data_IF_005947175000
#
_entry.id   IF_005947175000
#
_cell.length_a   1.000
_cell.length_b   1.000
_cell.length_c   1.000
_cell.angle_alpha   90.00
_cell.angle_beta   90.00
_cell.angle_gamma   90.00
#
_symmetry.space_group_name_H-M   'P 1'
#
loop_
_entity.id
_entity.type
_entity.pdbx_description
1 polymer ?
#
# COMPACT_ATOMS: atom_id res chain seq x y z
N UNK A 1 -12.74 -54.10 18.63
CA UNK A 1 -12.58 -53.11 18.90
C UNK A 1 -11.27 -52.73 17.44
N UNK A 2 -11.91 -51.83 16.73
CA UNK A 2 -11.06 -51.78 15.23
C UNK A 2 -11.04 -49.99 15.28
N UNK A 3 -9.64 -50.07 15.76
CA UNK A 3 -9.78 -47.88 15.50
C UNK A 3 -9.38 -47.79 14.56
N UNK A 4 -10.23 -47.26 13.17
CA UNK A 4 -9.26 -46.48 11.69
C UNK A 4 -9.01 -45.35 12.25
N UNK A 5 -7.96 -45.14 11.07
CA UNK A 5 -6.67 -44.18 11.18
C UNK A 5 -7.68 -43.42 9.74
N UNK A 6 -7.97 -42.32 9.91
CA UNK A 6 -8.05 -41.58 8.93
C UNK A 6 -7.21 -40.68 8.26
N UNK A 7 -7.40 -40.20 7.19
CA UNK A 7 -6.04 -39.50 6.00
C UNK A 7 -5.80 -38.25 6.88
N UNK A 8 -4.27 -37.53 7.01
CA UNK A 8 -4.42 -36.07 7.84
C UNK A 8 -3.82 -35.66 6.06
N UNK A 9 -4.74 -34.47 5.95
CA UNK A 9 -4.91 -33.53 4.45
C UNK A 9 -3.48 -33.15 4.36
N UNK A 10 -2.40 -33.05 3.72
CA UNK A 10 -1.12 -31.89 3.33
C UNK A 10 -1.58 -30.76 2.68
N UNK A 11 -0.94 -29.71 3.14
CA UNK A 11 -1.41 -28.31 2.49
C UNK A 11 -0.58 -28.22 1.35
N UNK A 12 -1.45 -28.01 -0.03
CA UNK A 12 -0.70 -27.20 -1.08
C UNK A 12 0.82 -26.44 -1.06
N UNK A 13 1.83 -26.59 -1.65
CA UNK A 13 2.82 -25.61 -1.89
C UNK A 13 2.34 -24.80 -2.47
N UNK A 14 2.31 -23.59 -2.18
CA UNK A 14 2.71 -22.10 -3.48
C UNK A 14 3.99 -22.14 -4.19
N UNK A 15 4.07 -22.81 -5.25
CA UNK A 15 4.78 -22.89 -6.68
C UNK A 15 4.92 -21.80 -7.29
N UNK A 16 5.80 -20.69 -6.67
CA UNK A 16 6.03 -19.18 -7.62
C UNK A 16 7.02 -19.48 -8.79
N UNK A 17 6.31 -19.85 -9.84
CA UNK A 17 7.52 -19.65 -11.19
C UNK A 17 7.40 -18.89 -11.89
N UNK A 18 8.93 -18.39 -11.24
CA UNK A 18 9.83 -17.64 -11.72
C UNK A 18 9.94 -17.77 -13.53
N UNK A 19 9.27 -16.92 -14.20
CA UNK A 19 9.56 -17.01 -15.69
C UNK A 19 10.69 -16.31 -16.04
N UNK A 20 11.77 -16.37 -16.61
CA UNK A 20 12.84 -15.62 -16.51
C UNK A 20 12.70 -15.53 -18.50
N UNK A 21 11.77 -14.95 -19.26
CA UNK A 21 12.07 -14.66 -21.17
C UNK A 21 12.33 -13.53 -20.74
N UNK A 22 13.77 -13.43 -21.64
CA UNK A 22 14.38 -12.46 -22.36
C UNK A 22 13.80 -12.30 -23.77
N UNK A 23 13.37 -11.52 -23.97
CA UNK A 23 13.03 -11.01 -24.72
C UNK A 23 13.77 -9.98 -25.96
N UNK A 24 14.38 -10.29 -27.07
CA UNK A 24 14.83 -9.22 -27.53
C UNK A 24 14.11 -8.73 -28.88
N UNK A 25 13.97 -6.88 -28.40
CA UNK A 25 13.01 -6.51 -29.37
C UNK A 25 13.84 -5.66 -30.06
N UNK A 26 13.82 -5.99 -31.91
CA UNK A 26 14.10 -5.32 -32.92
C UNK A 26 13.18 -4.37 -33.12
N UNK A 27 13.68 -3.27 -33.03
CA UNK A 27 12.57 -1.69 -33.30
C UNK A 27 12.17 -1.78 -34.58
N UNK A 28 11.30 -1.86 -34.85
CA UNK A 28 10.28 -1.54 -36.33
C UNK A 28 9.74 -0.17 -35.91
N UNK A 29 10.07 0.88 -36.71
CA UNK A 29 9.12 2.40 -36.96
C UNK A 29 7.89 1.87 -37.64
N UNK A 30 6.51 2.32 -36.46
CA UNK A 30 4.98 2.72 -36.76
C UNK A 30 5.15 4.06 -36.76
N UNK A 31 4.52 4.30 -37.84
CA UNK A 31 3.91 5.94 -37.95
C UNK A 31 2.41 5.97 -37.38
N UNK A 32 2.14 7.46 -37.13
CA UNK A 32 0.91 7.57 -36.34
C UNK A 32 0.17 7.33 -37.03
N UNK A 33 -0.77 6.88 -36.32
CA UNK A 33 -2.74 6.63 -36.83
C UNK A 33 -3.27 7.66 -36.11
N UNK A 34 -4.34 8.71 -37.14
CA UNK A 34 -5.12 9.80 -36.75
C UNK A 34 -5.91 9.24 -35.50
N UNK A 35 -6.16 9.42 -34.24
CA UNK A 35 -7.27 9.36 -33.77
C UNK A 35 -9.07 9.85 -34.07
N UNK A 36 -10.06 8.92 -34.13
CA UNK A 36 -11.69 9.28 -34.26
C UNK A 36 -12.18 10.65 -33.16
N UNK A 37 -12.27 11.58 -33.57
CA UNK A 37 -13.74 12.25 -33.02
C UNK A 37 -14.70 11.61 -32.71
N UNK A 38 -14.73 11.33 -31.80
CA UNK A 38 -16.22 10.40 -31.33
C UNK A 38 -17.40 12.06 -30.17
N UNK A 39 -18.53 11.93 -30.53
CA UNK A 39 -19.26 12.96 -29.96
C UNK A 39 -19.76 12.68 -28.43
N UNK A 40 -19.49 13.99 -27.40
CA UNK A 40 -19.39 13.92 -25.83
C UNK A 40 -21.24 13.83 -25.95
N UNK A 41 -22.04 13.26 -25.01
CA UNK A 41 -23.09 13.33 -24.56
C UNK A 41 -23.45 12.36 -23.67
N UNK A 42 -22.92 12.45 -22.31
CA UNK A 42 -23.08 12.54 -20.75
C UNK A 42 -22.70 13.59 -20.03
N UNK A 43 -23.92 14.60 -19.92
CA UNK A 43 -23.76 15.67 -18.85
C UNK A 43 -24.69 15.18 -17.60
N UNK A 44 -23.52 14.42 -16.75
CA UNK A 44 -23.94 14.41 -15.34
C UNK A 44 -22.97 15.59 -14.37
N UNK A 45 -23.89 16.67 -14.36
CA UNK A 45 -23.55 17.45 -13.41
C UNK A 45 -23.47 17.20 -12.16
N UNK A 46 -22.00 17.23 -11.90
CA UNK A 46 -21.41 16.91 -10.54
C UNK A 46 -21.62 18.41 -10.14
N UNK A 47 -22.02 19.36 -9.37
CA UNK A 47 -22.35 20.35 -8.95
C UNK A 47 -20.87 20.14 -7.68
N UNK A 48 -19.86 19.97 -8.31
CA UNK A 48 -18.77 20.52 -7.22
C UNK A 48 -18.83 22.04 -6.96
N UNK A 49 -19.43 22.33 -5.38
CA UNK A 49 -19.37 23.55 -5.32
C UNK A 49 -17.35 23.73 -4.50
N UNK A 50 -17.22 24.94 -5.52
CA UNK A 50 -15.61 24.99 -5.09
C UNK A 50 -15.56 25.95 -4.47
N UNK A 51 -15.16 25.44 -3.15
CA UNK A 51 -14.43 25.77 -2.04
C UNK A 51 -13.38 25.59 -2.39
N UNK A 52 -12.73 26.49 -2.86
CA UNK A 52 -11.33 26.27 -2.35
C UNK A 52 -10.89 27.04 -1.42
N UNK A 53 -11.25 25.35 -0.39
CA UNK A 53 -10.33 25.41 0.90
C UNK A 53 -8.85 25.49 0.48
N UNK A 54 -8.44 27.01 1.24
CA UNK A 54 -6.95 26.68 1.66
C UNK A 54 -6.76 25.98 2.98
N UNK A 55 -6.37 24.83 2.58
CA UNK A 55 -5.91 23.94 3.84
C UNK A 55 -4.56 24.52 4.08
N UNK A 56 -4.85 24.97 5.09
CA UNK A 56 -3.11 25.14 5.76
C UNK A 56 -3.48 24.24 6.80
N UNK A 57 -2.06 23.29 6.28
CA UNK A 57 -1.96 21.88 6.94
C UNK A 57 -1.39 22.55 8.31
N UNK A 58 -1.77 22.86 9.31
CA UNK A 58 -1.92 23.31 10.68
C UNK A 58 -1.22 21.17 11.08
N UNK A 59 0.07 21.82 10.97
CA UNK A 59 0.96 20.67 11.59
C UNK A 59 1.41 20.45 13.14
N UNK A 60 0.83 19.87 13.43
CA UNK A 60 1.04 20.03 15.26
C UNK A 60 3.03 20.39 15.47
N UNK A 61 2.85 21.32 15.99
CA UNK A 61 4.48 21.46 16.80
C UNK A 61 5.65 20.30 17.03
N UNK A 62 4.27 19.35 17.66
CA UNK A 62 4.82 17.80 18.06
C UNK A 62 5.60 17.12 17.00
N UNK A 63 4.15 17.25 15.81
CA UNK A 63 4.69 16.42 14.58
C UNK A 63 6.02 16.73 13.99
N UNK A 64 6.42 17.68 14.01
CA UNK A 64 7.59 18.42 13.47
C UNK A 64 9.13 17.66 14.07
N UNK A 65 8.91 17.75 15.27
CA UNK A 65 9.79 17.49 15.82
C UNK A 65 10.63 15.30 15.59
N UNK A 66 9.21 14.93 15.86
CA UNK A 66 9.38 13.38 15.33
C UNK A 66 9.80 13.39 14.19
N UNK A 67 9.17 14.20 12.90
CA UNK A 67 9.59 14.22 11.87
C UNK A 67 11.04 14.18 11.92
N UNK A 68 11.49 15.39 12.09
CA UNK A 68 13.34 15.37 12.52
C UNK A 68 13.96 13.82 12.86
N UNK A 69 13.64 13.58 13.76
CA UNK A 69 14.00 12.54 14.76
C UNK A 69 14.36 11.61 14.14
N UNK A 70 12.84 11.37 12.87
CA UNK A 70 12.84 9.93 11.83
C UNK A 70 14.18 10.77 10.68
N UNK A 71 14.11 11.22 10.51
CA UNK A 71 15.13 12.31 9.33
C UNK A 71 16.46 11.72 9.83
N UNK A 72 16.63 12.54 10.78
CA UNK A 72 18.24 12.39 11.40
C UNK A 72 18.34 11.05 11.80
N UNK A 73 17.53 10.21 12.11
CA UNK A 73 17.62 8.97 12.00
C UNK A 73 17.94 8.04 10.63
N UNK A 74 17.29 7.93 9.62
CA UNK A 74 17.36 7.74 8.17
C UNK A 74 18.97 8.35 7.72
N UNK A 75 19.32 9.61 7.91
CA UNK A 75 20.57 10.23 7.89
C UNK A 75 21.30 9.59 8.26
N UNK A 76 21.67 9.31 9.63
CA UNK A 76 22.67 8.02 10.36
C UNK A 76 22.97 6.93 9.43
N UNK A 77 21.43 6.00 9.41
CA UNK A 77 22.01 4.81 8.30
C UNK A 77 22.25 5.23 7.33
N UNK A 78 21.96 6.33 6.38
CA UNK A 78 22.65 6.29 5.48
C UNK A 78 23.94 7.04 4.72
N UNK A 79 24.30 7.56 6.33
CA UNK A 79 25.99 8.18 6.53
C UNK A 79 26.67 6.69 5.97
N UNK A 80 26.08 5.48 6.41
CA UNK A 80 26.92 4.07 5.78
C UNK A 80 26.79 3.99 4.85
N UNK A 81 26.15 4.53 4.04
CA UNK A 81 25.58 3.60 2.85
C UNK A 81 26.22 4.59 1.43
N UNK A 82 27.42 3.89 0.58
CA UNK A 82 27.70 5.02 -0.29
C UNK A 82 27.63 4.86 -1.41
N UNK A 83 27.76 3.39 -1.57
CA UNK A 83 26.26 2.65 -3.16
C UNK A 83 25.77 1.84 -2.35
N UNK A 84 25.17 1.61 -4.00
CA UNK A 84 23.75 0.62 -3.67
C UNK A 84 24.50 -0.68 -3.23
N UNK A 85 25.40 -0.71 -3.76
CA UNK A 85 26.06 -2.55 -3.33
C UNK A 85 26.26 -2.68 -1.66
N UNK A 86 26.19 -1.42 -0.91
CA UNK A 86 26.47 -1.15 0.86
C UNK A 86 25.40 -1.35 0.87
N UNK A 87 23.97 -1.24 0.76
CA UNK A 87 22.50 -1.44 0.66
C UNK A 87 22.09 -2.91 0.88
N UNK A 88 22.53 -3.28 2.29
CA UNK A 88 21.83 -4.99 2.55
C UNK A 88 20.66 -5.00 3.10
N UNK A 89 20.37 -6.27 2.75
CA UNK A 89 18.77 -6.63 3.39
C UNK A 89 18.30 -5.85 4.79
N UNK A 90 19.67 -5.97 5.93
CA UNK A 90 19.64 -5.68 7.17
C UNK A 90 19.14 -4.05 7.25
N UNK A 91 20.24 -3.42 6.50
CA UNK A 91 19.95 -2.00 6.23
C UNK A 91 19.14 -1.63 5.67
N UNK A 92 17.92 -1.88 4.64
CA UNK A 92 16.30 -2.15 3.97
C UNK A 92 15.64 -1.97 5.17
N UNK A 93 15.68 -2.90 6.12
CA UNK A 93 14.46 -3.39 7.13
C UNK A 93 15.00 -2.37 8.19
N UNK A 94 15.99 -2.29 8.35
CA UNK A 94 16.15 -1.51 9.59
C UNK A 94 15.63 -0.07 9.21
N UNK A 95 16.06 0.89 7.79
CA UNK A 95 15.41 2.11 7.57
C UNK A 95 13.59 1.90 7.27
N UNK A 96 13.29 0.64 6.88
CA UNK A 96 11.87 0.50 7.00
C UNK A 96 11.13 0.82 8.18
N UNK A 97 12.19 0.48 9.23
CA UNK A 97 11.36 0.45 10.94
C UNK A 97 11.32 2.17 11.52
N UNK A 98 12.33 2.46 11.05
CA UNK A 98 12.80 4.06 10.95
C UNK A 98 11.40 4.74 10.66
N UNK A 99 10.89 4.62 9.82
CA UNK A 99 9.66 5.04 9.29
C UNK A 99 8.72 4.62 8.43
N UNK A 100 7.17 4.57 8.91
CA UNK A 100 6.29 4.32 8.28
C UNK A 100 5.81 5.12 7.06
N UNK A 101 6.52 6.40 6.55
CA UNK A 101 6.63 6.80 5.41
C UNK A 101 7.58 5.98 4.45
N UNK A 102 7.28 6.02 3.23
CA UNK A 102 8.42 5.83 2.29
C UNK A 102 9.77 6.49 2.13
N UNK A 103 10.43 5.98 2.00
CA UNK A 103 11.91 6.32 2.10
C UNK A 103 12.61 6.65 0.52
N UNK A 104 13.22 7.96 -0.14
CA UNK A 104 13.72 8.56 -1.07
C UNK A 104 14.72 8.09 -1.04
N UNK A 105 15.84 7.06 -1.69
CA UNK A 105 17.26 6.77 -1.29
C UNK A 105 18.12 7.99 -2.66
N UNK A 106 18.47 8.92 -2.53
CA UNK A 106 18.76 9.91 -3.65
C UNK A 106 20.17 10.17 -3.90
N UNK A 107 20.96 9.90 -2.66
CA UNK A 107 22.29 9.63 -2.15
C UNK A 107 23.25 9.47 -3.65
N UNK A 108 23.38 8.06 -4.05
CA UNK A 108 23.63 7.93 -5.47
C UNK A 108 23.18 7.83 -6.51
N UNK A 109 23.21 8.18 -8.23
CA UNK A 109 22.38 7.31 -8.75
C UNK A 109 22.63 5.92 -8.97
N UNK A 110 21.44 5.36 -9.46
CA UNK A 110 21.25 3.41 -9.91
C UNK A 110 20.48 4.05 -10.90
N UNK A 111 21.40 2.93 -11.86
CA UNK A 111 21.07 2.86 -13.32
C UNK A 111 20.31 1.44 -13.09
N UNK A 112 19.17 1.26 -14.38
CA UNK A 112 18.18 0.15 -14.14
C UNK A 112 19.13 -1.41 -13.72
N UNK A 113 20.06 -1.51 -14.60
CA UNK A 113 20.21 -2.45 -14.23
C UNK A 113 21.73 -2.90 -13.33
N UNK A 114 21.79 -1.95 -12.56
CA UNK A 114 22.59 -2.14 -11.35
C UNK A 114 20.89 -2.18 -10.08
N UNK A 115 19.92 -1.95 -10.39
CA UNK A 115 18.87 -2.30 -9.50
C UNK A 115 18.62 -3.27 -9.37
N UNK A 116 18.48 -4.03 -10.86
CA UNK A 116 18.00 -5.70 -10.91
C UNK A 116 19.23 -6.50 -10.45
N UNK A 117 20.43 -5.35 -10.92
CA UNK A 117 21.47 -6.51 -10.29
C UNK A 117 21.42 -6.53 -8.65
N UNK A 118 21.68 -5.61 -8.09
CA UNK A 118 20.82 -5.27 -6.37
C UNK A 118 20.15 -5.54 -6.31
N UNK A 119 18.91 -6.28 -6.70
CA UNK A 119 17.61 -6.59 -6.03
C UNK A 119 18.04 -8.57 -6.30
N UNK A 120 18.44 -8.96 -7.34
CA UNK A 120 19.04 -10.25 -7.01
C UNK A 120 19.99 -10.55 -5.78
N UNK A 121 20.87 -10.00 -5.32
CA UNK A 121 21.70 -9.81 -4.19
C UNK A 121 20.71 -10.01 -3.09
N UNK A 122 20.10 -9.07 -2.51
CA UNK A 122 18.81 -8.78 -1.70
C UNK A 122 18.55 -10.20 -1.05
N UNK A 123 17.98 -10.72 -2.24
CA UNK A 123 17.00 -12.23 -1.91
C UNK A 123 15.65 -11.81 -2.31
N UNK A 124 15.00 -12.86 -1.88
CA UNK A 124 13.37 -12.99 -1.79
C UNK A 124 12.17 -11.75 -1.33
N UNK A 125 13.25 -11.19 -0.01
CA UNK A 125 12.10 -9.97 0.23
C UNK A 125 12.62 -8.93 -0.40
N UNK A 126 11.84 -8.77 -1.72
CA UNK A 126 12.30 -7.43 -2.37
C UNK A 126 10.75 -6.49 -2.33
N UNK A 127 10.14 -6.68 -1.29
CA UNK A 127 8.64 -6.40 -1.48
C UNK A 127 8.73 -4.35 -0.87
N UNK A 128 8.07 -4.12 -1.61
CA UNK A 128 8.13 -2.67 -1.38
C UNK A 128 9.11 -1.20 -1.80
N UNK A 129 10.57 -2.42 -2.35
CA UNK A 129 11.22 -1.76 -2.80
C UNK A 129 10.93 -1.06 -4.51
N UNK A 130 11.08 -0.06 -4.71
CA UNK A 130 10.61 0.72 -6.02
C UNK A 130 11.96 1.66 -7.21
N UNK A 131 11.83 1.38 -7.99
CA UNK A 131 13.10 2.05 -8.87
C UNK A 131 12.47 3.37 -9.27
N UNK A 132 12.70 4.90 -9.31
CA UNK A 132 12.62 5.63 -10.29
C UNK A 132 13.63 5.88 -11.29
N UNK A 133 13.36 5.79 -12.42
CA UNK A 133 14.33 5.91 -13.15
C UNK A 133 14.36 7.16 -13.97
N UNK A 134 13.79 8.42 -13.73
CA UNK A 134 13.70 9.65 -14.65
C UNK A 134 14.59 10.53 -13.00
N UNK A 135 14.66 10.02 -11.87
CA UNK A 135 15.15 10.57 -10.77
C UNK A 135 16.73 9.33 -10.42
N UNK A 136 16.89 8.23 -10.98
CA UNK A 136 17.75 7.23 -10.78
C UNK A 136 18.18 6.90 -9.20
N UNK A 137 17.14 7.12 -8.85
CA UNK A 137 17.00 6.68 -6.96
C UNK A 137 16.18 5.53 -6.80
N UNK A 138 16.34 4.87 -5.40
CA UNK A 138 15.58 3.66 -4.95
C UNK A 138 14.26 4.78 -4.16
N UNK A 139 13.17 4.17 -4.23
CA UNK A 139 11.95 4.51 -2.86
C UNK A 139 12.05 3.18 -2.42
N UNK A 140 11.58 3.19 -0.90
CA UNK A 140 11.10 2.22 0.29
C UNK A 140 10.30 2.64 0.61
N UNK A 141 9.03 1.56 0.49
CA UNK A 141 7.86 2.05 1.02
C UNK A 141 7.97 1.49 1.90
N UNK A 142 7.38 2.25 3.31
CA UNK A 142 7.52 1.86 4.38
C UNK A 142 6.70 0.31 5.11
N UNK A 143 7.05 -0.04 6.54
CA UNK A 143 6.77 -1.36 6.78
C UNK A 143 5.02 -0.99 6.73
N UNK A 144 4.44 -2.41 6.08
CA UNK A 144 2.95 -2.69 6.25
C UNK A 144 2.94 -2.62 7.90
N UNK A 145 1.71 -1.98 8.45
CA UNK A 145 1.47 -1.86 9.79
C UNK A 145 -0.09 -2.74 9.47
N UNK A 146 -0.73 -3.14 10.98
CA UNK A 146 -2.01 -3.49 10.62
C UNK A 146 -2.75 -3.07 9.72
N UNK A 147 -3.32 -2.34 9.65
CA UNK A 147 -4.16 -0.95 8.95
C UNK A 147 -4.00 -1.25 7.79
N UNK A 148 -2.84 -0.98 7.02
CA UNK A 148 -2.32 -1.41 5.61
C UNK A 148 -2.57 -2.87 5.01
N UNK A 149 -2.07 -3.95 6.19
CA UNK A 149 -2.29 -5.36 6.01
C UNK A 149 -4.09 -5.52 5.51
N UNK A 150 -4.70 -5.10 6.60
CA UNK A 150 -6.47 -5.21 7.13
C UNK A 150 -7.04 -4.38 5.47
N UNK A 151 -6.43 -3.36 5.26
CA UNK A 151 -7.33 -2.47 4.12
C UNK A 151 -6.80 -3.40 2.65
N UNK A 152 -5.56 -4.15 2.59
CA UNK A 152 -5.01 -4.71 1.26
C UNK A 152 -5.79 -6.04 1.27
N UNK A 153 -6.07 -7.11 2.65
CA UNK A 153 -7.03 -7.72 2.74
C UNK A 153 -8.20 -7.91 2.35
N UNK A 154 -9.00 -7.13 3.15
CA UNK A 154 -10.63 -6.74 2.65
C UNK A 154 -10.64 -6.54 1.17
N UNK A 155 -9.51 -5.03 0.26
CA UNK A 155 -9.49 -4.92 -0.91
C UNK A 155 -9.34 -6.51 -2.36
N UNK A 156 -8.29 -7.28 -1.37
CA UNK A 156 -7.75 -8.17 -2.02
C UNK A 156 -9.25 -9.47 -2.33
N UNK A 157 -9.87 -9.84 -1.08
CA UNK A 157 -11.18 -10.84 -1.10
C UNK A 157 -12.52 -9.67 -2.24
N UNK A 158 -12.37 -8.68 -2.50
CA UNK A 158 -13.26 -8.08 -3.40
C UNK A 158 -12.54 -8.23 -4.64
N UNK A 159 -10.93 -8.19 -5.03
CA UNK A 159 -10.83 -8.23 -6.22
C UNK A 159 -10.66 -9.71 -6.56
N UNK A 160 -10.73 -10.65 -5.82
CA UNK A 160 -11.52 -12.33 -6.18
C UNK A 160 -13.02 -12.02 -6.45
N UNK A 161 -13.92 -10.96 -6.54
CA UNK A 161 -14.66 -11.42 -6.96
C UNK A 161 -15.32 -10.57 -8.15
N UNK A 162 -14.32 -9.65 -8.43
CA UNK A 162 -13.97 -8.48 -9.56
C UNK A 162 -13.11 -10.15 -10.60
N UNK A 163 -12.62 -11.08 -10.28
CA UNK A 163 -11.55 -12.00 -11.08
C UNK A 163 -12.72 -13.15 -11.51
N UNK A 164 -13.45 -13.44 -10.59
CA UNK A 164 -14.91 -14.07 -10.78
C UNK A 164 -16.13 -13.33 -11.90
N UNK A 165 -15.80 -12.78 -11.95
CA UNK A 165 -17.18 -11.97 -13.16
C UNK A 165 -16.23 -11.56 -14.55
N UNK A 166 -14.87 -11.28 -14.23
CA UNK A 166 -14.50 -10.90 -15.28
C UNK A 166 -13.59 -12.33 -16.23
N UNK A 167 -13.77 -13.05 -15.40
CA UNK A 167 -13.64 -14.60 -15.84
C UNK A 167 -14.97 -15.14 -16.38
N UNK A 168 -16.37 -15.14 -15.74
CA UNK A 168 -17.39 -15.44 -16.57
C UNK A 168 -17.75 -14.88 -18.08
N UNK A 169 -17.19 -13.78 -17.85
CA UNK A 169 -16.91 -12.86 -19.37
C UNK A 169 -15.82 -13.00 -19.87
N UNK A 170 -14.83 -14.21 -20.14
CA UNK A 170 -14.44 -14.65 -21.01
C UNK A 170 -13.20 -14.33 -20.85
N UNK A 171 -12.49 -12.93 -19.62
CA UNK A 171 -11.72 -12.77 -19.56
C UNK A 171 -10.19 -13.91 -18.76
N UNK A 172 -9.30 -13.77 -18.43
CA UNK A 172 -8.44 -14.78 -17.91
C UNK A 172 -7.97 -14.45 -16.78
N UNK A 173 -7.97 -13.28 -15.88
CA UNK A 173 -7.56 -12.25 -14.48
C UNK A 173 -7.42 -13.13 -13.52
N UNK A 174 -6.28 -13.26 -12.44
CA UNK A 174 -5.52 -13.65 -11.54
C UNK A 174 -5.13 -12.69 -10.64
N UNK A 175 -5.08 -13.04 -9.13
CA UNK A 175 -4.76 -11.98 -8.46
C UNK A 175 -3.35 -11.93 -8.02
N UNK A 176 -2.46 -10.99 -7.82
CA UNK A 176 -0.96 -10.49 -7.63
C UNK A 176 -1.05 -9.62 -6.55
N UNK A 177 0.13 -10.35 -5.58
CA UNK A 177 0.44 -9.22 -4.35
C UNK A 177 1.26 -7.95 -5.34
N UNK A 178 2.38 -7.62 -3.90
CA UNK A 178 3.32 -7.22 -4.60
C UNK A 178 4.25 -7.63 -5.68
N UNK A 179 4.03 -7.23 -6.84
CA UNK A 179 4.54 -7.68 -7.53
C UNK A 179 5.76 -6.69 -8.55
N UNK A 180 6.75 -6.81 -9.01
CA UNK A 180 7.40 -5.97 -10.38
C UNK A 180 6.74 -5.38 -11.24
N UNK A 181 6.54 -4.28 -11.73
CA UNK A 181 5.62 -3.83 -12.96
C UNK A 181 6.90 -2.69 -13.35
N UNK A 182 7.91 -2.95 -14.50
CA UNK A 182 8.22 -2.00 -15.40
C UNK A 182 7.27 -0.77 -16.41
N UNK A 183 7.14 0.19 -15.82
CA UNK A 183 6.78 1.27 -16.55
C UNK A 183 7.00 1.99 -18.32
N UNK A 184 6.46 2.53 -18.80
CA UNK A 184 6.57 2.54 -20.02
C UNK A 184 6.34 4.10 -20.09
N UNK A 185 6.32 4.84 -21.40
CA UNK A 185 5.94 6.04 -21.84
C UNK A 185 7.02 7.22 -20.89
N UNK A 186 6.20 7.72 -20.11
CA UNK A 186 6.50 8.72 -19.13
C UNK A 186 7.31 8.56 -17.99
N UNK A 187 7.07 6.97 -17.94
CA UNK A 187 7.85 6.49 -16.79
C UNK A 187 8.79 5.08 -17.79
N UNK A 188 9.39 5.30 -18.13
CA UNK A 188 10.11 4.38 -18.99
C UNK A 188 11.07 3.92 -17.95
N UNK A 189 11.56 2.71 -17.82
CA UNK A 189 12.43 1.83 -16.76
C UNK A 189 12.47 2.22 -15.39
N UNK A 190 11.20 2.96 -14.84
CA UNK A 190 10.93 2.60 -13.69
C UNK A 190 10.24 1.37 -13.22
N UNK A 191 10.81 0.93 -11.89
CA UNK A 191 9.40 -0.05 -11.25
C UNK A 191 9.12 -0.04 -10.15
N UNK A 192 7.73 -0.12 -10.68
CA UNK A 192 6.91 -0.25 -9.15
C UNK A 192 6.45 -1.46 -8.83
N UNK A 193 5.72 -1.81 -7.51
CA UNK A 193 4.62 -2.96 -6.62
C UNK A 193 3.46 -2.32 -6.10
N UNK A 194 2.50 -2.79 -7.21
CA UNK A 194 1.37 -2.34 -5.96
C UNK A 194 1.08 -3.27 -5.09
N UNK A 195 0.23 -2.58 -4.03
CA UNK A 195 0.12 -3.38 -2.80
C UNK A 195 -0.68 -4.60 -2.75
N UNK A 196 -1.67 -4.39 -3.64
CA UNK A 196 -2.51 -5.59 -4.33
C UNK A 196 -2.48 -5.54 -6.00
N UNK A 197 -2.99 -6.41 -6.59
CA UNK A 197 -3.58 -6.47 -7.89
C UNK A 197 -4.26 -7.01 -9.07
N UNK A 198 -5.23 -6.70 -9.60
CA UNK A 198 -5.61 -7.78 -10.88
C UNK A 198 -5.04 -7.70 -12.04
N UNK A 199 -4.13 -8.94 -12.29
CA UNK A 199 -3.54 -8.98 -13.57
C UNK A 199 -3.97 -9.99 -15.02
N UNK A 200 -4.67 -9.61 -15.63
CA UNK A 200 -4.60 -10.59 -16.79
C UNK A 200 -3.63 -11.45 -17.13
N UNK A 201 -3.90 -12.51 -17.79
CA UNK A 201 -3.28 -13.98 -18.11
C UNK A 201 -1.96 -13.33 -19.44
N UNK A 202 -0.76 -13.46 -18.78
CA UNK A 202 0.22 -12.48 -19.92
C UNK A 202 0.35 -11.05 -20.43
N UNK A 203 -0.80 -10.60 -19.49
CA UNK A 203 -0.54 -9.19 -19.32
C UNK A 203 0.86 -8.64 -18.90
N UNK A 204 1.89 -7.53 -19.10
CA UNK A 204 2.78 -6.74 -18.30
C UNK A 204 2.33 -6.09 -16.84
N UNK A 205 1.62 -5.28 -17.60
CA UNK A 205 0.80 -4.77 -16.10
C UNK A 205 -0.62 -5.16 -15.92
N UNK A 206 -1.05 -5.00 -14.35
CA UNK A 206 -2.88 -4.88 -13.87
C UNK A 206 -3.10 -4.61 -14.71
N UNK A 207 -4.74 -4.88 -14.23
CA UNK A 207 -5.52 -4.14 -15.26
C UNK A 207 -6.25 -2.95 -13.85
N UNK A 208 -6.47 -3.56 -12.55
CA UNK A 208 -6.63 -3.28 -11.80
C UNK A 208 -5.60 -3.20 -10.39
N UNK A 209 -4.88 -1.87 -10.22
CA UNK A 209 -3.82 -1.68 -9.03
C UNK A 209 -5.04 -1.56 -8.15
N UNK A 210 -4.30 -1.54 -6.14
CA UNK A 210 -4.67 -1.15 -5.21
C UNK A 210 -3.15 -0.75 -4.57
N UNK A 211 -3.15 0.51 -4.10
CA UNK A 211 -2.53 1.28 -3.07
C UNK A 211 -3.28 2.21 -2.22
N UNK A 212 -2.54 1.36 -0.47
CA UNK A 212 -2.87 1.86 0.28
C UNK A 212 -1.73 2.44 1.43
N UNK A 213 -2.02 3.96 1.77
CA UNK A 213 -0.86 4.54 2.09
C UNK A 213 -1.15 4.52 3.96
N UNK A 214 0.22 4.78 4.82
CA UNK A 214 -0.84 5.32 5.95
C UNK A 214 0.21 6.21 6.21
N UNK A 215 -0.81 7.57 6.90
CA UNK A 215 0.20 8.80 7.18
C UNK A 215 1.05 9.12 6.47
N UNK A 216 0.51 9.17 5.15
CA UNK A 216 1.42 9.69 3.49
C UNK A 216 0.35 11.06 3.20
N UNK A 217 1.06 11.99 2.46
CA UNK A 217 -0.53 12.64 1.87
C UNK A 217 -0.71 12.23 0.67
N UNK A 218 -2.07 12.41 0.49
CA UNK A 218 -2.93 12.25 -0.07
C UNK A 218 -2.38 12.44 -1.52
N UNK A 219 -1.28 13.23 -1.80
CA UNK A 219 -0.90 13.57 -2.86
C UNK A 219 0.20 12.77 -3.56
N UNK A 220 0.87 12.13 -2.78
CA UNK A 220 1.56 10.76 -2.94
C UNK A 220 0.95 9.84 -3.62
N UNK A 221 0.30 9.30 -2.83
CA UNK A 221 -0.99 8.42 -3.80
C UNK A 221 -1.49 8.40 -4.70
N UNK A 222 -1.84 9.93 -5.03
CA UNK A 222 -2.48 10.29 -6.60
C UNK A 222 -1.32 10.33 -7.48
N UNK A 223 -0.02 10.82 -6.89
CA UNK A 223 1.06 10.28 -8.30
C UNK A 223 1.79 9.13 -8.39
N UNK A 224 1.34 8.20 -7.60
CA UNK A 224 1.30 6.94 -7.80
C UNK A 224 0.14 6.34 -8.91
N UNK A 225 -1.40 6.74 -8.68
CA UNK A 225 -2.41 6.35 -9.33
C UNK A 225 -1.80 7.25 -11.11
N UNK A 226 -1.05 8.53 -11.03
CA UNK A 226 -0.94 9.15 -12.07
C UNK A 226 0.38 8.29 -12.99
N UNK A 227 0.94 7.62 -12.00
CA UNK A 227 2.38 6.89 -12.57
C UNK A 227 1.45 5.40 -13.38
N UNK A 228 0.71 4.77 -12.41
CA UNK A 228 0.65 3.31 -12.89
C UNK A 228 -0.82 3.71 -14.11
N UNK A 229 -1.37 4.90 -14.34
CA UNK A 229 -2.16 5.18 -15.25
C UNK A 229 -1.68 5.03 -16.68
N UNK A 230 -0.79 6.12 -16.35
CA UNK A 230 0.03 6.84 -17.66
C UNK A 230 1.26 5.45 -17.69
N UNK A 231 1.67 5.35 -17.00
CA UNK A 231 3.00 4.16 -17.36
C UNK A 231 2.82 2.73 -17.59
N UNK A 232 0.99 2.44 -17.61
CA UNK A 232 0.86 0.94 -17.89
C UNK A 232 0.47 0.80 -19.73
N UNK A 233 0.96 1.80 -20.46
CA UNK A 233 0.32 2.21 -21.98
C UNK A 233 -1.46 1.64 -22.05
N UNK A 234 -1.95 1.93 -21.35
CA UNK A 234 -3.76 2.20 -20.76
C UNK A 234 -3.81 1.09 -20.42
N UNK A 235 -2.99 0.42 -19.90
CA UNK A 235 -3.44 -1.22 -19.46
C UNK A 235 -4.04 -1.23 -17.80
N UNK A 236 -3.38 -0.51 -17.88
CA UNK A 236 -4.17 -0.36 -16.16
C UNK A 236 -5.40 1.04 -16.60
N UNK A 237 -6.50 0.22 -15.87
CA UNK A 237 -7.84 0.76 -16.33
C UNK A 237 -8.22 1.06 -14.43
N UNK A 238 -8.12 0.90 -13.77
CA UNK A 238 -8.42 1.19 -12.45
C UNK A 238 -7.66 1.38 -11.73
N UNK A 239 -7.38 2.84 -10.86
CA UNK A 239 -6.05 2.21 -9.34
C UNK A 239 -7.58 2.83 -8.30
N UNK A 240 -7.55 1.69 -7.25
CA UNK A 240 -7.92 1.95 -5.78
C UNK A 240 -6.91 2.61 -5.02
N UNK A 241 -6.60 3.70 -4.59
CA UNK A 241 -6.40 4.59 -3.45
C UNK A 241 -7.02 4.59 -1.76
N UNK A 242 -6.64 3.88 -0.97
CA UNK A 242 -6.97 3.74 0.40
C UNK A 242 -6.02 4.71 0.99
N UNK A 243 -6.15 5.78 1.40
CA UNK A 243 -5.58 7.07 2.17
C UNK A 243 -5.90 7.18 3.88
N UNK A 244 -5.24 6.49 4.97
CA UNK A 244 -5.17 6.19 6.15
C UNK A 244 -4.52 6.91 7.04
N UNK A 245 -4.41 8.48 7.11
CA UNK A 245 -3.78 9.12 8.17
C UNK A 245 -4.78 9.22 9.35
N UNK A 246 -3.22 9.44 10.31
CA UNK A 246 -3.55 9.11 11.76
C UNK A 246 -3.20 10.60 12.12
N UNK A 247 -4.02 11.11 13.16
CA UNK A 247 -3.73 12.45 13.83
C UNK A 247 -3.77 12.26 15.23
N UNK A 248 -2.96 13.41 15.61
CA UNK A 248 -2.92 13.62 16.92
C UNK A 248 -2.06 11.70 17.97
N UNK A 249 -1.07 11.52 17.00
CA UNK A 249 -0.22 10.57 17.33
C UNK A 249 0.77 10.88 18.49
N UNK A 250 0.76 10.01 19.40
CA UNK A 250 1.42 10.29 20.52
C UNK A 250 2.94 10.17 20.35
N UNK A 251 3.82 10.96 20.94
CA UNK A 251 5.12 10.23 21.46
C UNK A 251 5.31 9.47 22.65
N UNK A 252 5.46 8.14 22.91
CA UNK A 252 5.56 6.98 23.79
C UNK A 252 7.09 7.00 23.12
N UNK A 253 8.63 7.94 22.69
CA UNK A 253 9.47 7.66 23.01
C UNK A 253 9.90 7.61 24.57
N UNK A 254 9.70 8.34 25.00
CA UNK A 254 9.86 9.09 26.64
C UNK A 254 8.98 8.13 27.69
N UNK A 255 8.36 7.48 27.43
CA UNK A 255 7.10 7.19 28.61
C UNK A 255 8.09 6.09 29.42
N UNK A 256 7.58 6.04 30.71
CA UNK A 256 8.43 5.17 31.42
C UNK A 256 7.04 4.09 32.35
N UNK A 257 6.93 3.18 31.37
CA UNK A 257 5.96 2.02 31.88
C UNK A 257 6.77 1.17 32.93
N UNK A 258 7.07 1.84 34.45
CA UNK A 258 7.12 1.13 35.61
C UNK A 258 7.92 -0.59 35.84
N UNK A 259 8.65 -0.05 34.30
CA UNK A 259 9.60 -1.51 33.95
C UNK A 259 10.99 -0.93 33.99
N UNK A 260 12.04 -2.07 34.96
CA UNK A 260 13.39 -2.11 35.55
C UNK A 260 14.55 -2.22 34.13
N UNK A 261 15.51 -1.59 34.05
CA UNK A 261 16.62 -2.16 33.05
C UNK A 261 16.79 -3.48 32.87
N UNK A 262 16.49 -4.28 34.08
CA UNK A 262 16.86 -5.40 34.10
C UNK A 262 15.68 -6.33 33.46
N UNK A 263 14.07 -5.78 33.66
CA UNK A 263 12.94 -6.00 33.00
C UNK A 263 13.42 -6.24 31.25
N UNK A 264 13.76 -4.88 30.76
CA UNK A 264 14.03 -5.04 29.57
C UNK A 264 14.84 -5.98 28.81
N UNK A 265 15.80 -6.82 29.75
CA UNK A 265 17.06 -7.56 29.38
C UNK A 265 16.29 -8.79 29.23
N UNK A 266 15.76 -8.96 30.31
CA UNK A 266 15.57 -10.45 30.85
C UNK A 266 13.82 -10.90 30.07
N UNK A 267 13.04 -10.10 30.11
CA UNK A 267 11.84 -10.11 29.42
C UNK A 267 11.94 -10.69 27.93
N UNK A 268 11.17 -11.87 27.71
CA UNK A 268 10.76 -12.41 26.71
C UNK A 268 9.92 -10.91 25.73
N UNK A 269 10.60 -10.78 24.57
CA UNK A 269 9.76 -9.88 23.77
C UNK A 269 8.52 -9.57 23.78
N UNK A 270 7.75 -10.88 23.49
CA UNK A 270 6.34 -10.91 23.54
C UNK A 270 5.41 -10.31 24.92
N UNK A 271 6.01 -10.90 25.95
CA UNK A 271 5.79 -10.82 27.68
C UNK A 271 5.71 -9.27 28.01
N UNK A 272 7.32 -8.59 27.22
CA UNK A 272 7.32 -7.17 27.29
C UNK A 272 6.38 -5.94 26.67
N UNK A 273 6.14 -6.64 25.47
CA UNK A 273 4.93 -5.93 24.48
C UNK A 273 3.78 -6.25 25.47
N UNK A 274 3.25 -7.37 25.92
CA UNK A 274 2.06 -7.63 26.97
C UNK A 274 2.10 -6.56 28.16
N UNK A 275 3.02 -6.29 28.65
CA UNK A 275 3.36 -5.65 29.57
C UNK A 275 3.08 -3.90 29.80
N UNK A 276 3.43 -3.62 28.38
CA UNK A 276 3.78 -2.25 27.82
C UNK A 276 2.20 -1.70 27.93
N UNK A 277 1.44 -2.47 27.17
CA UNK A 277 0.16 -2.31 26.35
C UNK A 277 -0.72 -2.69 27.75
N UNK A 278 -0.87 -3.73 28.53
CA UNK A 278 -1.09 -3.44 29.85
C UNK A 278 -1.07 -1.89 30.74
N UNK A 279 -0.31 -1.46 30.69
CA UNK A 279 0.39 -0.35 31.07
C UNK A 279 -0.13 1.00 30.69
N UNK A 280 -0.49 0.92 29.43
CA UNK A 280 -1.12 2.20 28.41
C UNK A 280 -2.47 1.57 28.77
N UNK A 281 -3.35 0.44 29.38
CA UNK A 281 -4.54 0.49 29.00
C UNK A 281 -5.33 0.83 30.67
N UNK A 282 -4.49 1.04 31.65
CA UNK A 282 -3.96 0.96 33.17
C UNK A 282 -4.61 2.58 33.22
N UNK A 283 -3.27 3.21 32.40
CA UNK A 283 -3.34 4.53 32.38
C UNK A 283 -4.19 5.40 31.59
N UNK A 284 -5.23 4.06 30.71
CA UNK A 284 -6.40 5.76 30.30
C UNK A 284 -5.14 6.08 28.60
N UNK A 285 -4.03 5.86 28.85
CA UNK A 285 -3.40 6.61 27.85
C UNK A 285 -3.73 5.58 26.28
N UNK A 286 -4.09 6.17 25.57
CA UNK A 286 -4.26 5.61 23.74
C UNK A 286 -2.87 5.71 23.65
N UNK A 287 -2.60 4.55 22.76
CA UNK A 287 -1.34 4.28 22.02
C UNK A 287 -1.27 4.31 20.24
N UNK A 288 -2.50 4.55 20.21
CA UNK A 288 -3.38 4.72 18.41
C UNK A 288 -4.15 6.62 18.78
N UNK A 289 -4.11 7.17 17.75
CA UNK A 289 -4.76 8.21 17.28
C UNK A 289 -5.85 8.07 16.72
N UNK A 290 -6.33 9.47 16.35
CA UNK A 290 -7.47 9.42 15.73
C UNK A 290 -7.55 9.46 14.29
N UNK A 291 -8.23 8.43 13.55
CA UNK A 291 -8.34 7.43 12.12
C UNK A 291 -8.74 8.53 11.39
N UNK A 292 -8.34 9.04 10.10
CA UNK A 292 -9.10 9.88 9.23
C UNK A 292 -9.07 8.58 7.72
N UNK A 293 -10.15 8.15 7.26
CA UNK A 293 -10.19 7.35 6.01
C UNK A 293 -10.22 8.31 4.68
N UNK A 294 -9.99 7.99 3.83
CA UNK A 294 -10.83 8.38 2.19
C UNK A 294 -10.14 7.41 1.22
N UNK A 295 -10.85 6.90 0.04
CA UNK A 295 -11.11 5.74 -0.99
C UNK A 295 -11.58 6.26 -2.17
N UNK A 296 -10.70 6.41 -2.95
CA UNK A 296 -10.40 7.47 -4.20
C UNK A 296 -10.66 6.22 -5.26
N UNK A 297 -11.28 6.09 -6.69
CA UNK A 297 -11.14 5.27 -7.45
C UNK A 297 -10.70 6.42 -8.83
N UNK A 298 -9.70 6.12 -9.14
CA UNK A 298 -9.05 6.41 -10.11
C UNK A 298 -9.03 6.00 -11.61
N UNK A 299 -9.61 6.24 -12.53
CA UNK A 299 -9.72 5.50 -13.90
C UNK A 299 -8.94 6.17 -14.86
N UNK A 300 -8.82 5.44 -16.26
CA UNK A 300 -7.68 5.41 -16.89
C UNK A 300 -8.03 6.98 -17.83
N UNK A 301 -9.58 7.18 -18.15
CA UNK A 301 -10.22 7.79 -18.75
C UNK A 301 -10.63 9.30 -18.16
N UNK A 302 -9.80 9.65 -17.31
CA UNK A 302 -9.46 10.71 -16.62
C UNK A 302 -10.17 11.24 -15.37
N UNK A 303 -11.65 10.13 -15.13
CA UNK A 303 -12.76 10.11 -14.25
C UNK A 303 -12.30 10.01 -12.59
N UNK A 304 -12.25 10.91 -11.87
CA UNK A 304 -11.59 10.31 -10.45
C UNK A 304 -12.79 10.62 -9.83
N UNK A 305 -12.95 9.57 -8.91
CA UNK A 305 -14.05 9.48 -8.12
C UNK A 305 -13.72 9.14 -6.55
N UNK A 306 -13.62 10.56 -5.42
CA UNK A 306 -13.56 10.51 -4.05
C UNK A 306 -15.22 9.55 -3.65
N UNK A 307 -14.99 8.51 -3.24
CA UNK A 307 -16.34 7.29 -3.11
C UNK A 307 -15.80 7.65 -1.20
N UNK A 308 -15.10 7.95 -0.20
CA UNK A 308 -15.27 8.49 1.06
C UNK A 308 -14.08 9.25 1.13
N UNK A 309 -14.42 10.63 1.66
CA UNK A 309 -13.68 11.92 1.85
C UNK A 309 -13.64 12.25 3.40
N UNK A 310 -12.26 11.26 3.81
CA UNK A 310 -11.78 11.86 5.14
C UNK A 310 -12.51 11.34 6.50
N UNK A 311 -13.23 10.04 6.47
CA UNK A 311 -14.42 9.49 7.38
C UNK A 311 -13.13 9.73 8.53
N UNK A 312 -13.49 10.35 9.55
CA UNK A 312 -12.68 10.08 11.15
C UNK A 312 -13.42 8.86 12.01
N UNK A 313 -12.11 8.12 12.65
CA UNK A 313 -12.95 7.39 13.63
C UNK A 313 -11.58 7.37 14.47
N UNK A 314 -12.11 6.90 15.82
CA UNK A 314 -11.18 6.74 17.05
C UNK A 314 -11.54 5.87 17.70
N UNK A 315 -10.84 4.96 18.68
CA UNK A 315 -11.27 3.91 19.49
C UNK A 315 -12.34 4.73 20.91
N UNK A 316 -13.97 4.26 20.28
CA UNK A 316 -14.64 4.80 21.22
C UNK A 316 -15.99 5.33 20.27
N UNK A 317 -15.35 6.04 19.51
CA UNK A 317 -15.97 6.94 18.25
C UNK A 317 -15.73 6.31 17.00
N UNK A 318 -16.64 5.20 16.44
CA UNK A 318 -16.98 4.57 15.32
C UNK A 318 -17.48 5.26 14.42
N UNK A 319 -17.71 5.20 13.15
CA UNK A 319 -18.28 5.22 12.02
C UNK A 319 -19.50 5.12 11.79
N UNK A 320 -20.26 5.18 11.92
CA UNK A 320 -21.90 4.93 11.62
C UNK A 320 -22.06 4.39 10.17
N UNK A 321 -22.22 2.98 9.96
CA UNK A 321 -22.13 2.06 8.74
C UNK A 321 -23.63 2.15 8.17
N UNK A 322 -24.36 2.81 8.94
CA UNK A 322 -25.83 2.85 7.97
C UNK A 322 -25.67 3.91 6.79
N UNK A 323 -25.00 5.42 7.22
CA UNK A 323 -24.33 6.53 6.61
C UNK A 323 -23.20 6.14 5.43
N UNK A 324 -23.06 4.98 5.56
CA UNK A 324 -22.00 4.03 4.10
C UNK A 324 -22.95 3.03 3.35
N UNK A 325 -22.99 3.83 1.97
CA UNK A 325 -23.32 3.00 0.80
C UNK A 325 -21.87 2.18 -0.28
N UNK A 326 -22.77 1.11 -0.50
CA UNK A 326 -21.16 0.62 -1.49
C UNK A 326 -21.83 1.61 -3.05
N UNK A 327 -20.59 1.33 -3.42
CA UNK A 327 -20.44 2.65 -5.04
C UNK A 327 -20.17 1.58 -6.22
N UNK A 328 -21.30 1.36 -6.83
CA UNK A 328 -21.32 0.84 -8.58
C UNK A 328 -19.49 1.15 -9.31
N UNK A 329 -18.99 -0.32 -9.05
CA UNK A 329 -18.26 0.24 -10.03
C UNK A 329 -18.28 -0.08 -11.62
N UNK A 330 -17.69 1.17 -12.55
CA UNK A 330 -18.13 0.83 -13.63
C UNK A 330 -16.83 -0.86 -14.66
N UNK A 331 -17.34 -1.52 -14.15
CA UNK A 331 -16.63 -2.54 -14.90
C UNK A 331 -15.99 -2.65 -16.39
N UNK A 332 -17.52 -2.57 -17.37
CA UNK A 332 -17.46 -2.41 -18.68
C UNK A 332 -15.83 -1.28 -18.83
N UNK A 333 -15.21 -0.93 -18.28
CA UNK A 333 -14.02 -0.20 -18.22
C UNK A 333 -12.99 -0.78 -18.37
N UNK A 334 -13.14 -2.04 -17.55
CA UNK A 334 -11.89 -2.99 -17.33
C UNK A 334 -11.59 -4.08 -18.45
N UNK A 335 -12.67 -4.21 -19.47
CA UNK A 335 -12.67 -5.14 -20.43
C UNK A 335 -11.50 -4.70 -21.55
N UNK A 336 -11.09 -5.33 -21.76
CA UNK A 336 -9.93 -5.00 -23.07
C UNK A 336 -9.95 -4.39 -24.24
N UNK A 337 -11.78 -4.94 -24.66
CA UNK A 337 -12.46 -5.42 -25.79
C UNK A 337 -13.53 -4.34 -25.77
N UNK A 338 -13.61 -4.01 -24.57
CA UNK A 338 -15.19 -3.27 -24.53
C UNK A 338 -16.34 -4.14 -24.61
N UNK A 339 -15.89 -5.40 -24.50
CA UNK A 339 -17.11 -5.87 -24.21
C UNK A 339 -18.60 -6.08 -23.30
N UNK A 340 -19.61 -6.25 -23.23
CA UNK A 340 -21.07 -5.73 -23.38
C UNK A 340 -20.87 -6.77 -21.56
N UNK A 341 -20.67 -6.43 -20.48
CA UNK A 341 -20.99 -7.17 -19.28
C UNK A 341 -21.98 -6.56 -19.57
N UNK A 342 -22.81 -7.80 -18.75
CA UNK A 342 -24.33 -7.54 -18.05
C UNK A 342 -24.53 -6.04 -17.16
N UNK A 343 -25.06 -5.57 -17.88
CA UNK A 343 -25.05 -3.87 -17.05
C UNK A 343 -26.18 -3.90 -15.72
N UNK A 344 -27.05 -5.26 -15.80
CA UNK A 344 -27.76 -5.76 -14.64
C UNK A 344 -27.25 -6.17 -13.55
N UNK A 345 -26.35 -6.37 -13.66
CA UNK A 345 -25.32 -6.99 -12.38
C UNK A 345 -23.94 -6.13 -12.21
N UNK A 346 -24.91 -4.77 -11.60
CA UNK A 346 -23.73 -3.92 -10.80
C UNK A 346 -22.59 -4.61 -10.03
N UNK A 347 -21.43 -4.38 -9.66
CA UNK A 347 -20.70 -4.52 -8.57
C UNK A 347 -20.67 -3.52 -7.82
N UNK A 348 -20.68 -3.95 -6.32
CA UNK A 348 -20.74 -2.74 -6.04
C UNK A 348 -19.36 -2.67 -4.73
N UNK A 349 -18.69 -1.87 -4.81
CA UNK A 349 -17.54 -1.70 -4.33
C UNK A 349 -17.56 -2.01 -2.70
N UNK A 350 -17.03 -2.59 -1.81
CA UNK A 350 -17.60 -3.10 -0.32
C UNK A 350 -17.49 -1.84 0.42
N UNK A 351 -17.66 -0.87 0.01
CA UNK A 351 -16.34 0.47 0.89
C UNK A 351 -17.15 0.13 2.74
N UNK A 352 -18.49 -0.42 2.53
CA UNK A 352 -18.86 -0.78 4.21
C UNK A 352 -17.64 -1.87 5.12
N UNK A 353 -18.08 -2.82 4.54
CA UNK A 353 -17.05 -3.61 4.86
C UNK A 353 -15.35 -3.55 4.97
N UNK A 354 -14.76 -2.83 4.66
CA UNK A 354 -13.78 -1.44 4.28
C UNK A 354 -13.70 -0.66 5.67
N UNK A 355 -14.63 0.15 5.82
CA UNK A 355 -14.68 0.67 7.16
C UNK A 355 -14.94 0.21 8.34
N UNK A 356 -15.96 -1.14 8.21
CA UNK A 356 -16.27 -1.44 9.33
C UNK A 356 -14.65 -2.40 10.14
N UNK A 357 -13.76 -2.95 8.87
CA UNK A 357 -12.89 -3.80 9.33
C UNK A 357 -11.81 -3.05 10.24
N UNK A 358 -11.53 -1.76 9.18
CA UNK A 358 -10.59 -1.11 9.58
C UNK A 358 -11.06 -0.15 11.17
N UNK A 359 -12.47 -0.18 11.28
CA UNK A 359 -12.76 0.78 12.93
C UNK A 359 -13.02 -0.32 14.10
N UNK A 360 -12.37 -1.72 13.74
CA UNK A 360 -12.58 -2.66 14.34
C UNK A 360 -11.32 -3.06 14.77
N UNK A 361 -10.46 -2.71 13.95
CA UNK A 361 -8.86 -2.86 13.92
C UNK A 361 -8.55 -2.12 14.84
N UNK A 362 -8.52 -1.44 15.81
CA UNK A 362 -7.46 -0.66 16.94
C UNK A 362 -6.46 -1.57 17.64
N UNK A 363 -7.14 -2.33 18.25
CA UNK A 363 -7.07 -3.24 19.12
C UNK A 363 -5.54 -3.94 18.45
N UNK A 364 -5.63 -4.51 17.37
CA UNK A 364 -4.02 -5.19 16.44
C UNK A 364 -3.49 -3.54 16.32
N UNK A 365 -3.89 -2.84 16.04
CA UNK A 365 -2.73 -1.77 15.94
C UNK A 365 -2.46 -1.05 17.23
N UNK A 366 -2.87 -1.38 18.32
CA UNK A 366 -2.14 -1.13 19.27
C UNK A 366 -1.24 -2.17 19.72
N UNK A 367 -1.74 -3.16 19.21
CA UNK A 367 -1.03 -4.73 19.35
C UNK A 367 0.63 -4.46 18.56
N UNK A 368 0.55 -3.97 17.25
CA UNK A 368 1.57 -3.51 16.63
C UNK A 368 2.71 -2.49 17.22
N UNK A 369 2.39 -1.42 17.80
CA UNK A 369 3.03 -0.71 18.11
C UNK A 369 3.74 -0.52 19.05
N UNK A 370 3.37 -1.64 20.58
CA UNK A 370 3.55 -1.87 21.47
C UNK A 370 5.07 -3.00 21.30
N UNK A 371 4.68 -3.76 19.85
CA UNK A 371 5.52 -4.74 19.36
C UNK A 371 6.59 -4.00 18.60
N UNK A 372 6.80 -3.01 18.49
CA UNK A 372 7.72 -2.49 17.81
C UNK A 372 8.42 -1.24 18.83
N UNK A 373 7.29 -0.45 19.75
CA UNK A 373 8.22 0.06 20.83
C UNK A 373 8.94 -1.03 21.42
N UNK A 374 8.86 -2.32 22.18
CA UNK A 374 9.15 -3.30 22.39
C UNK A 374 10.56 -3.78 21.94
N UNK A 375 10.79 -4.25 20.71
CA UNK A 375 11.87 -4.46 19.57
C UNK A 375 12.56 -3.13 20.09
N UNK A 376 12.19 -1.96 20.12
CA UNK A 376 13.54 -0.81 19.93
C UNK A 376 13.85 -0.67 21.07
N UNK A 377 13.25 -0.65 22.54
CA UNK A 377 13.76 -0.68 23.67
C UNK A 377 14.96 -1.81 23.78
N UNK A 378 14.85 -3.28 23.28
CA UNK A 378 15.56 -3.95 23.35
C UNK A 378 16.77 -3.63 23.13
N UNK A 379 16.70 -3.00 21.83
CA UNK A 379 18.13 -2.74 20.62
C UNK A 379 18.87 -1.69 21.42
N UNK A 380 18.30 -0.89 22.69
CA UNK A 380 18.96 -0.04 22.76
C UNK A 380 19.50 -0.54 24.32
N UNK A 381 19.35 -2.16 24.92
CA UNK A 381 20.06 -2.62 25.79
C UNK A 381 21.41 -4.03 25.54
N UNK A 382 20.93 -4.21 24.32
CA UNK A 382 22.01 -5.39 23.84
C UNK A 382 22.81 -4.57 22.85
#
# INVERSE_FOLDING_TARGET
MMTGVGPVAEPFPFQQHASKLALSFDAASRAPVNAPRHPSAYKYTSKTNGHRTALSDLSHPNNMEQEHQIQNKIEQILDKVHSLSDLSADKVDELRRVSENSIVINKFKVSPTEYHDWLNKIGNDNRGIEFDAQNACLILKGRSGWMHEAATGIIYIFFDKIRERLSAAGSRCFLTGSTDCSLEINFVGSIKQPDASLMEFRAEWPVIVLEVEISETTRKLFKDAQRWLEGSDGNTKLVILVDIQEKERRNTSNDKWDLSENDFREIHHRTLSRRILQWYRLKGIRVVGDFHLSVHLCYNDGDNHCILDKAAFSPGRLIDLTTIEDIPLRLGHLMPDGGHLDEDRRLLFPLKNLVDTLQHGFENTEIDRVNDLATDIKKKYF
#
